data_IF_044981892412
#
_entry.id   IF_044981892412
#
_cell.length_a   1.000
_cell.length_b   1.000
_cell.length_c   1.000
_cell.angle_alpha   90.00
_cell.angle_beta   90.00
_cell.angle_gamma   90.00
#
_symmetry.space_group_name_H-M   'P 1'
#
loop_
_entity.id
_entity.type
_entity.pdbx_description
1 polymer ?
#
# COMPACT_ATOMS: atom_id res chain seq x y z
N UNK A 1 19.41 -18.59 -4.98
CA UNK A 1 17.97 -18.62 -4.66
C UNK A 1 17.50 -18.41 -5.98
N UNK A 2 16.61 -19.52 -6.35
CA UNK A 2 15.70 -19.32 -7.53
C UNK A 2 15.15 -17.89 -7.99
N UNK A 3 15.36 -17.51 -9.44
CA UNK A 3 15.01 -16.24 -9.89
C UNK A 3 13.62 -16.78 -10.75
N UNK A 4 12.53 -17.37 -10.71
CA UNK A 4 11.33 -18.21 -11.00
C UNK A 4 10.16 -18.43 -10.25
N UNK A 5 9.43 -18.21 -10.57
CA UNK A 5 7.98 -18.11 -9.38
C UNK A 5 7.11 -19.43 -11.03
N UNK A 6 6.69 -20.44 -10.18
CA UNK A 6 5.75 -21.00 -10.92
C UNK A 6 4.13 -20.50 -10.21
N UNK A 7 3.08 -20.09 -11.50
CA UNK A 7 1.91 -19.46 -11.42
C UNK A 7 0.92 -20.06 -10.28
N UNK A 8 1.47 -21.55 -9.76
CA UNK A 8 0.66 -22.21 -8.96
C UNK A 8 1.31 -21.60 -7.32
N UNK A 9 2.58 -21.63 -7.26
CA UNK A 9 3.06 -21.06 -6.08
C UNK A 9 3.02 -19.41 -5.65
N UNK A 10 2.08 -18.69 -6.80
CA UNK A 10 1.83 -17.51 -6.27
C UNK A 10 1.40 -16.94 -5.12
N UNK A 11 1.29 -15.76 -4.51
CA UNK A 11 0.96 -15.51 -3.15
C UNK A 11 -0.72 -15.64 -3.54
N UNK A 12 -1.37 -15.65 -2.58
CA UNK A 12 -2.96 -15.77 -2.67
C UNK A 12 -3.82 -14.57 -2.90
N UNK A 13 -3.09 -13.20 -2.47
CA UNK A 13 -3.29 -11.87 -2.44
C UNK A 13 -3.20 -11.58 -3.94
N UNK A 14 -2.70 -12.35 -5.45
CA UNK A 14 -2.67 -11.89 -6.61
C UNK A 14 -4.13 -12.57 -7.19
N UNK A 15 -4.04 -11.32 -7.61
CA UNK A 15 -5.59 -11.65 -8.61
C UNK A 15 -5.26 -11.85 -10.02
N UNK A 16 -4.73 -13.40 -10.05
CA UNK A 16 -4.11 -13.84 -11.22
C UNK A 16 -4.70 -15.40 -11.82
N UNK A 17 -4.38 -15.57 -12.85
CA UNK A 17 -5.20 -16.99 -13.64
C UNK A 17 -3.96 -17.72 -13.06
N UNK A 18 -4.19 -19.15 -12.33
CA UNK A 18 -3.81 -20.31 -11.81
C UNK A 18 -3.04 -21.01 -12.92
N UNK A 19 -3.91 -21.21 -13.65
CA UNK A 19 -3.76 -22.36 -14.81
C UNK A 19 -3.93 -21.55 -15.98
N UNK A 20 -2.97 -21.98 -16.86
CA UNK A 20 -2.42 -21.65 -18.47
C UNK A 20 -0.99 -21.42 -18.67
N UNK A 21 -0.05 -20.40 -17.58
CA UNK A 21 1.00 -19.78 -17.72
C UNK A 21 1.52 -21.23 -16.45
N UNK A 22 2.75 -21.94 -16.60
CA UNK A 22 3.39 -22.26 -15.99
C UNK A 22 4.44 -21.17 -15.03
N UNK A 23 4.82 -20.30 -15.55
CA UNK A 23 5.59 -18.88 -15.00
C UNK A 23 5.43 -17.48 -15.10
N UNK A 24 5.08 -16.97 -13.66
CA UNK A 24 5.17 -15.50 -13.51
C UNK A 24 6.46 -15.21 -13.53
N UNK A 25 6.20 -13.91 -13.08
CA UNK A 25 7.03 -12.76 -12.83
C UNK A 25 7.08 -12.46 -11.48
N UNK A 26 8.11 -12.95 -10.59
CA UNK A 26 8.95 -12.68 -9.74
C UNK A 26 8.82 -11.47 -9.40
N UNK A 27 8.73 -10.79 -7.82
CA UNK A 27 9.13 -9.57 -7.78
C UNK A 27 10.53 -9.75 -7.69
N UNK A 28 10.89 -8.54 -7.47
CA UNK A 28 12.63 -8.00 -7.18
C UNK A 28 12.13 -8.17 -5.64
N UNK A 29 13.61 -8.01 -4.62
CA UNK A 29 13.49 -7.46 -3.70
C UNK A 29 13.34 -5.86 -3.41
N UNK A 30 12.18 -5.37 -2.45
CA UNK A 30 12.14 -4.13 -2.60
C UNK A 30 11.23 -3.76 -1.53
N UNK A 31 10.54 -2.76 -1.20
CA UNK A 31 9.83 -2.25 0.06
C UNK A 31 8.51 -3.20 0.74
N UNK A 32 8.48 -3.97 -0.57
CA UNK A 32 7.20 -4.70 0.31
C UNK A 32 7.30 -5.83 0.40
N UNK A 33 7.22 -7.10 1.14
CA UNK A 33 7.02 -8.30 0.72
C UNK A 33 6.65 -8.66 -0.16
N UNK A 34 6.74 -9.99 -0.73
CA UNK A 34 5.94 -10.65 -1.99
C UNK A 34 4.52 -11.33 -1.32
N UNK A 35 4.30 -11.44 -0.71
CA UNK A 35 2.86 -11.81 0.03
C UNK A 35 2.03 -10.26 0.21
N UNK A 36 2.76 -9.05 0.16
CA UNK A 36 1.83 -7.64 -0.03
C UNK A 36 2.15 -7.26 -0.99
N UNK A 37 3.05 -7.38 -2.02
CA UNK A 37 3.35 -6.98 -3.52
C UNK A 37 2.75 -7.43 -4.71
N UNK A 38 2.80 -7.00 -5.66
CA UNK A 38 2.44 -7.71 -7.11
C UNK A 38 3.60 -6.55 -7.77
N UNK A 39 4.19 -7.95 -8.93
CA UNK A 39 4.74 -7.02 -9.52
C UNK A 39 4.54 -6.18 -10.75
N UNK A 40 5.15 -4.93 -11.44
CA UNK A 40 4.71 -3.87 -12.06
C UNK A 40 4.19 -4.80 -13.63
N UNK A 41 4.73 -5.39 -14.03
CA UNK A 41 4.42 -6.65 -15.01
C UNK A 41 3.60 -7.14 -15.20
N UNK A 42 2.91 -7.89 -13.72
CA UNK A 42 1.59 -8.55 -13.54
C UNK A 42 0.09 -7.52 -13.51
N UNK A 43 0.48 -6.74 -12.95
CA UNK A 43 -0.66 -5.14 -12.85
C UNK A 43 -0.57 -4.63 -14.52
N UNK A 44 0.39 -4.59 -15.08
CA UNK A 44 0.01 -3.84 -16.21
C UNK A 44 -0.87 -4.87 -17.24
N UNK A 45 -0.31 -6.34 -17.62
CA UNK A 45 -0.60 -7.41 -17.97
C UNK A 45 -2.29 -8.16 -17.75
N UNK A 46 -2.15 -8.23 -15.97
CA UNK A 46 -3.20 -9.07 -16.10
C UNK A 46 -4.31 -8.19 -15.27
N UNK A 47 -3.94 -7.06 -14.42
CA UNK A 47 -4.72 -6.75 -13.95
C UNK A 47 -5.35 -5.17 -14.86
N UNK A 48 -4.77 -4.30 -15.17
CA UNK A 48 -5.06 -3.18 -15.74
C UNK A 48 -5.01 -3.63 -17.25
N UNK A 49 -4.56 -4.83 -18.29
CA UNK A 49 -4.81 -4.89 -19.80
C UNK A 49 -4.27 -4.10 -20.77
N UNK A 50 -2.88 -3.28 -20.08
CA UNK A 50 -2.71 -2.25 -20.79
C UNK A 50 -1.47 -2.81 -21.97
N UNK A 51 -1.43 -4.14 -21.90
CA UNK A 51 -0.22 -4.78 -22.33
C UNK A 51 -0.54 -6.29 -22.35
N UNK A 52 -0.49 -7.59 -23.25
CA UNK A 52 -1.36 -8.70 -23.58
C UNK A 52 0.15 -9.99 -23.15
N UNK A 53 1.68 -9.03 -23.63
CA UNK A 53 2.86 -9.76 -23.17
C UNK A 53 3.28 -9.28 -22.08
N UNK A 54 4.79 -10.09 -21.87
CA UNK A 54 5.30 -9.32 -20.91
C UNK A 54 6.80 -8.44 -21.65
N UNK A 55 6.89 -8.76 -23.03
CA UNK A 55 7.69 -7.69 -23.83
C UNK A 55 7.07 -6.60 -24.42
N UNK A 56 5.66 -6.52 -24.20
CA UNK A 56 4.90 -5.39 -24.22
C UNK A 56 5.05 -4.30 -22.85
N UNK A 57 4.95 -5.13 -21.84
CA UNK A 57 4.74 -4.58 -20.52
C UNK A 57 6.01 -3.89 -20.67
N UNK A 58 7.25 -4.52 -20.79
CA UNK A 58 8.72 -4.17 -20.58
C UNK A 58 8.65 -3.08 -21.44
N UNK A 59 8.33 -2.87 -22.46
CA UNK A 59 8.60 -1.53 -23.68
C UNK A 59 7.86 -0.34 -23.18
N UNK A 60 6.53 -0.61 -22.47
CA UNK A 60 5.54 0.21 -21.49
C UNK A 60 6.73 1.24 -21.05
N UNK A 61 7.56 -0.12 -19.95
CA UNK A 61 8.22 0.40 -18.54
C UNK A 61 9.62 1.11 -19.29
N UNK A 62 10.13 1.02 -20.23
CA UNK A 62 11.15 1.26 -20.80
C UNK A 62 11.36 2.61 -20.97
N UNK A 63 9.93 3.35 -21.89
CA UNK A 63 9.27 4.76 -21.91
C UNK A 63 9.41 5.94 -20.69
N UNK A 64 9.89 5.26 -19.42
CA UNK A 64 9.59 5.78 -18.09
C UNK A 64 8.44 6.27 -18.19
N UNK A 65 7.22 6.54 -18.83
CA UNK A 65 6.11 6.36 -18.64
C UNK A 65 5.01 6.24 -17.52
N UNK A 66 5.96 5.25 -16.60
CA UNK A 66 4.39 4.41 -15.30
C UNK A 66 5.52 4.62 -14.31
N UNK A 67 4.95 5.54 -13.16
CA UNK A 67 5.67 5.69 -12.23
C UNK A 67 4.96 5.36 -11.56
N UNK A 68 5.69 4.87 -10.03
CA UNK A 68 5.58 4.51 -8.69
C UNK A 68 5.60 5.33 -8.21
N UNK A 69 4.86 6.00 -6.98
CA UNK A 69 5.15 6.87 -6.33
C UNK A 69 5.89 8.17 -6.56
N UNK A 70 5.40 8.45 -7.56
CA UNK A 70 6.16 9.87 -8.46
C UNK A 70 7.71 9.49 -8.89
N UNK A 71 8.00 7.84 -8.54
CA UNK A 71 9.62 7.63 -9.46
C UNK A 71 8.90 7.09 -10.35
N UNK A 72 10.08 7.03 -11.86
CA UNK A 72 9.73 6.19 -12.72
C UNK A 72 10.63 4.72 -12.71
N UNK A 73 9.84 3.98 -12.79
CA UNK A 73 9.89 2.78 -12.59
C UNK A 73 10.46 2.40 -14.49
N UNK A 74 11.22 1.17 -14.15
CA UNK A 74 11.40 0.64 -15.48
C UNK A 74 11.74 -1.40 -15.47
N UNK A 75 11.73 -1.44 -13.79
CA UNK A 75 12.10 -2.55 -13.74
C UNK A 75 10.83 -3.37 -13.30
N UNK A 76 10.70 -4.48 -14.74
CA UNK A 76 9.57 -5.12 -14.92
C UNK A 76 8.76 -6.22 -13.53
N UNK A 77 9.91 -6.45 -12.56
CA UNK A 77 9.98 -6.91 -11.77
C UNK A 77 9.62 -6.17 -10.21
N UNK A 78 9.49 -4.53 -10.37
CA UNK A 78 9.89 -3.96 -8.84
C UNK A 78 8.07 -4.17 -8.19
N UNK A 79 8.30 -4.74 -7.03
CA UNK A 79 7.02 -4.76 -5.97
C UNK A 79 6.22 -3.43 -5.71
N UNK A 80 4.74 -3.44 -6.12
CA UNK A 80 3.88 -2.67 -6.38
C UNK A 80 3.18 -3.05 -4.98
N UNK A 81 3.03 -2.57 -3.93
CA UNK A 81 2.33 -2.73 -2.46
C UNK A 81 1.17 -2.00 -2.10
N UNK A 82 0.51 -2.52 -1.29
CA UNK A 82 -0.29 -1.21 -0.67
C UNK A 82 -0.03 0.24 -0.23
N UNK A 83 -1.34 0.62 -0.93
CA UNK A 83 -0.75 2.16 -1.03
C UNK A 83 -0.04 2.87 -2.08
N UNK A 84 0.99 1.80 -2.56
CA UNK A 84 1.38 2.67 -3.69
C UNK A 84 0.44 3.04 -5.10
N UNK A 85 0.82 4.41 -5.28
CA UNK A 85 0.34 5.04 -6.53
C UNK A 85 0.74 4.71 -7.62
N UNK A 86 0.32 4.29 -8.80
CA UNK A 86 0.78 4.13 -9.93
C UNK A 86 0.43 5.36 -10.85
N UNK A 87 0.67 6.20 -11.09
CA UNK A 87 0.42 6.67 -12.38
C UNK A 87 1.01 6.96 -14.18
N UNK A 88 0.41 7.00 -15.23
CA UNK A 88 0.60 6.68 -16.23
C UNK A 88 0.50 8.05 -16.97
N UNK A 89 1.70 8.92 -17.15
CA UNK A 89 1.64 10.15 -18.57
C UNK A 89 1.07 10.06 -19.60
N UNK A 90 1.42 9.01 -20.21
CA UNK A 90 1.08 9.15 -21.63
C UNK A 90 -0.82 9.06 -21.80
N UNK A 91 -1.27 8.89 -20.72
CA UNK A 91 -2.80 8.30 -20.49
C UNK A 91 -3.38 9.38 -19.33
N UNK A 92 -2.73 9.70 -18.73
CA UNK A 92 -3.15 10.83 -17.42
C UNK A 92 -4.04 9.82 -16.21
N UNK A 93 -4.02 8.75 -16.26
CA UNK A 93 -4.69 7.89 -15.40
C UNK A 93 -3.88 7.21 -14.11
N UNK A 94 -4.26 7.80 -13.53
CA UNK A 94 -3.70 7.55 -11.97
C UNK A 94 -4.26 6.12 -10.91
N UNK A 95 -3.68 5.15 -10.51
CA UNK A 95 -4.28 4.22 -9.87
C UNK A 95 -4.05 4.03 -8.34
N UNK A 96 -4.79 3.46 -7.42
CA UNK A 96 -4.20 2.98 -6.34
C UNK A 96 -4.02 1.58 -5.67
N UNK A 97 -3.09 0.95 -5.16
CA UNK A 97 -3.11 -0.29 -4.66
C UNK A 97 -3.61 -0.04 -3.40
N UNK A 98 -4.89 -1.27 -3.20
CA UNK A 98 -5.64 -1.80 -2.23
C UNK A 98 -5.78 -2.88 -1.97
N UNK A 99 -6.03 -3.46 -1.10
CA UNK A 99 -7.11 -4.58 -0.72
C UNK A 99 -8.46 -5.22 -0.95
N UNK A 100 -8.67 -5.81 -1.25
CA UNK A 100 -9.96 -6.51 -1.27
C UNK A 100 -10.50 -7.42 -0.29
N UNK A 101 -11.92 -7.17 0.07
CA UNK A 101 -12.52 -7.62 1.31
C UNK A 101 -12.11 -9.30 1.39
N UNK A 102 -11.25 -10.35 0.24
CA UNK A 102 -10.65 -10.85 0.14
C UNK A 102 -9.41 -11.07 0.51
N UNK A 103 -8.69 -9.97 1.22
CA UNK A 103 -7.26 -9.68 0.65
C UNK A 103 -6.61 -9.75 -0.31
N UNK A 104 -7.15 -9.72 -1.47
CA UNK A 104 -6.47 -9.62 -2.46
C UNK A 104 -6.00 -8.32 -2.96
N UNK A 105 -4.88 -8.02 -3.80
CA UNK A 105 -4.53 -6.86 -4.22
C UNK A 105 -5.60 -6.32 -5.57
N UNK A 106 -5.83 -4.98 -5.18
CA UNK A 106 -6.91 -4.58 -6.16
C UNK A 106 -6.28 -2.95 -6.80
N UNK A 107 -6.18 -2.80 -7.94
CA UNK A 107 -5.51 -1.79 -8.51
C UNK A 107 -7.09 -0.29 -9.04
N UNK A 108 -7.21 0.24 -8.00
CA UNK A 108 -8.56 1.14 -7.76
C UNK A 108 -8.19 2.12 -9.14
N UNK A 109 -8.81 2.94 -9.66
CA UNK A 109 -8.49 4.58 -10.52
C UNK A 109 -8.73 5.44 -8.94
N UNK A 110 -8.04 6.90 -9.02
CA UNK A 110 -8.11 8.08 -8.08
C UNK A 110 -7.98 9.22 -8.50
N UNK A 111 -8.28 9.61 -8.03
CA UNK A 111 -8.05 11.20 -8.79
C UNK A 111 -6.59 11.65 -8.73
N UNK A 112 -6.33 12.87 -9.77
CA UNK A 112 -5.05 13.29 -9.57
C UNK A 112 -4.55 14.17 -8.46
N UNK A 113 -5.79 14.71 -7.74
CA UNK A 113 -4.87 15.38 -6.33
C UNK A 113 -5.24 14.46 -5.49
N UNK A 114 -5.36 12.90 -5.28
CA UNK A 114 -5.16 12.08 -4.42
C UNK A 114 -4.12 11.02 -4.66
N UNK A 115 -4.11 11.34 -5.79
CA UNK A 115 -2.59 10.21 -6.64
C UNK A 115 -0.99 11.11 -6.19
N UNK A 116 -1.08 12.52 -5.65
CA UNK A 116 -0.02 13.18 -4.87
C UNK A 116 0.40 12.27 -3.28
N UNK A 117 -0.81 12.12 -2.61
CA UNK A 117 -0.71 11.63 -1.08
C UNK A 117 -0.79 10.43 -0.70
N UNK A 118 0.17 9.73 -0.47
CA UNK A 118 0.36 8.61 0.16
C UNK A 118 0.58 8.20 1.72
N UNK A 119 -0.34 7.69 2.33
CA UNK A 119 -0.59 7.35 3.89
C UNK A 119 0.46 6.44 4.12
N UNK A 120 1.63 6.64 5.23
CA UNK A 120 2.73 5.59 5.71
C UNK A 120 2.12 5.70 7.49
N UNK A 121 2.52 4.22 7.53
CA UNK A 121 2.12 4.27 9.06
C UNK A 121 3.49 4.25 10.29
N UNK A 122 3.45 4.80 11.00
CA UNK A 122 5.15 4.67 11.53
C UNK A 122 4.91 3.29 12.83
N UNK A 123 6.23 2.58 12.20
CA UNK A 123 6.70 1.07 12.90
C UNK A 123 7.39 1.17 13.56
N UNK A 124 8.24 2.25 13.79
CA UNK A 124 9.19 2.56 14.82
C UNK A 124 9.56 4.32 15.27
N UNK A 125 10.08 4.38 16.06
CA UNK A 125 10.64 5.64 16.14
C UNK A 125 12.43 5.33 16.95
N UNK A 126 13.70 6.37 16.66
CA UNK A 126 14.67 6.13 16.71
C UNK A 126 15.31 8.05 16.93
N UNK A 127 16.38 7.81 18.04
CA UNK A 127 17.06 9.28 18.17
C UNK A 127 17.84 9.13 17.00
N UNK A 128 18.62 10.36 16.66
CA UNK A 128 19.63 10.06 15.32
C UNK A 128 19.84 11.83 15.56
N UNK A 129 20.95 12.06 15.86
CA UNK A 129 21.89 13.22 15.85
C UNK A 129 20.98 14.63 16.09
N UNK A 130 20.38 13.62 17.87
CA UNK A 130 19.27 14.96 17.86
C UNK A 130 17.62 15.41 17.83
N UNK A 131 17.74 14.42 16.58
CA UNK A 131 16.52 14.62 15.76
C UNK A 131 15.85 13.31 15.81
N UNK A 132 14.37 13.44 15.33
CA UNK A 132 13.90 11.89 15.80
C UNK A 132 13.59 11.43 14.39
N UNK A 133 14.47 10.15 13.90
CA UNK A 133 13.92 9.30 12.75
C UNK A 133 12.47 8.31 13.19
N UNK A 134 11.65 8.78 11.94
CA UNK A 134 10.59 8.07 12.26
C UNK A 134 10.59 6.65 10.90
N UNK A 135 10.42 6.15 11.34
CA UNK A 135 10.49 4.66 10.38
C UNK A 135 9.33 4.08 9.71
N UNK A 136 8.62 4.31 8.71
CA UNK A 136 7.50 3.93 7.93
C UNK A 136 7.52 2.74 7.51
N UNK A 137 6.23 2.32 7.37
CA UNK A 137 5.74 1.33 6.14
C UNK A 137 6.47 1.18 4.76
N UNK A 138 6.85 0.43 4.10
CA UNK A 138 7.04 0.41 2.98
C UNK A 138 8.76 0.76 3.20
N UNK A 139 9.64 0.62 4.16
CA UNK A 139 11.11 0.94 4.26
C UNK A 139 11.48 2.66 4.13
N UNK A 140 10.67 3.26 3.95
CA UNK A 140 10.79 4.91 4.23
C UNK A 140 11.24 5.46 5.63
N UNK A 141 12.22 6.20 5.74
CA UNK A 141 12.45 7.13 7.32
C UNK A 141 12.51 8.44 7.08
N UNK A 142 11.99 9.13 7.29
CA UNK A 142 11.88 10.42 7.72
C UNK A 142 12.47 10.82 8.90
N UNK A 143 13.03 12.27 8.82
CA UNK A 143 13.84 13.09 9.93
C UNK A 143 12.42 14.11 10.56
N UNK A 144 12.22 14.05 11.89
CA UNK A 144 11.11 14.81 12.14
C UNK A 144 11.92 15.84 13.21
N UNK A 145 11.77 16.96 13.93
CA UNK A 145 12.48 18.14 14.55
C UNK A 145 11.78 17.61 16.17
N UNK A 146 10.44 16.99 16.20
CA UNK A 146 9.24 17.16 17.31
C UNK A 146 9.41 16.01 17.33
N UNK A 147 8.93 15.50 18.54
CA UNK A 147 8.43 14.08 18.94
C UNK A 147 6.49 14.26 19.14
N UNK A 148 6.23 14.64 17.84
CA UNK A 148 4.65 14.47 18.39
C UNK A 148 4.13 13.38 17.84
N UNK A 149 4.80 12.32 17.29
CA UNK A 149 4.56 10.94 16.52
C UNK A 149 4.50 10.12 17.49
N UNK A 150 2.87 8.82 17.50
CA UNK A 150 3.94 7.78 18.32
C UNK A 150 3.76 6.62 17.24
N UNK A 151 4.09 5.23 18.02
CA UNK A 151 4.24 4.25 16.94
C UNK A 151 2.87 3.89 16.84
N UNK A 152 2.58 3.18 15.96
CA UNK A 152 1.45 3.11 15.11
C UNK A 152 0.00 4.01 14.89
N UNK A 153 0.78 5.17 14.89
CA UNK A 153 0.03 6.43 14.11
C UNK A 153 0.66 6.14 12.48
N UNK A 154 0.13 6.67 11.49
CA UNK A 154 -0.21 6.84 10.27
C UNK A 154 0.61 8.42 9.86
N UNK A 155 1.12 8.88 8.57
CA UNK A 155 1.50 10.15 8.33
C UNK A 155 0.93 9.82 6.59
N UNK A 156 0.27 11.18 6.63
CA UNK A 156 0.43 11.63 4.81
C UNK A 156 1.78 12.36 4.41
N UNK A 157 2.20 11.35 3.51
CA UNK A 157 3.01 12.08 2.59
C UNK A 157 2.95 12.55 1.35
N UNK A 158 3.33 13.84 1.19
CA UNK A 158 3.21 14.31 -0.49
C UNK A 158 4.59 13.90 -1.01
N UNK A 159 3.90 13.47 -2.18
CA UNK A 159 5.00 12.79 -3.23
C UNK A 159 5.81 13.52 -3.94
N UNK A 160 5.20 14.72 -4.33
CA UNK A 160 5.86 16.09 -5.28
C UNK A 160 6.48 16.53 -4.28
N UNK A 161 6.39 16.69 -3.15
CA UNK A 161 7.46 17.85 -2.10
C UNK A 161 8.01 16.89 -1.14
N UNK A 162 9.15 16.00 -2.04
CA UNK A 162 10.18 15.30 -1.02
C UNK A 162 9.84 14.48 -0.18
N UNK A 163 8.25 14.23 -0.20
CA UNK A 163 7.82 13.08 1.01
C UNK A 163 7.86 14.35 2.84
N UNK A 164 7.53 15.47 2.27
CA UNK A 164 6.95 16.14 3.98
C UNK A 164 5.55 15.63 3.94
N UNK A 165 5.99 15.62 5.48
CA UNK A 165 4.39 15.17 6.12
C UNK A 165 3.30 15.89 6.00
N UNK A 166 1.80 16.09 5.37
CA UNK A 166 1.10 17.17 5.18
C UNK A 166 0.39 16.75 6.69
N UNK A 167 -0.25 15.59 6.85
CA UNK A 167 -0.78 15.78 7.79
C UNK A 167 -0.41 14.13 8.64
N UNK A 168 -0.91 14.01 10.01
CA UNK A 168 -0.79 12.81 10.93
C UNK A 168 -2.31 12.55 11.31
N UNK A 169 -2.09 10.88 11.40
CA UNK A 169 -3.28 10.48 12.06
C UNK A 169 -3.43 9.50 12.72
N UNK A 170 -3.30 10.11 14.09
CA UNK A 170 -3.16 9.29 15.47
C UNK A 170 -4.35 8.23 15.83
N UNK A 171 -3.84 6.89 16.14
CA UNK A 171 -4.49 5.65 16.34
C UNK A 171 -4.89 6.23 17.88
N UNK A 172 -6.12 6.68 18.37
CA UNK A 172 -7.03 7.03 18.89
C UNK A 172 -8.38 6.12 19.13
N UNK A 173 -9.14 6.41 20.07
CA UNK A 173 -10.83 5.95 19.85
C UNK A 173 -11.50 6.97 19.16
N UNK A 174 -12.35 6.52 18.25
CA UNK A 174 -13.11 7.23 17.23
C UNK A 174 -12.08 7.65 15.57
N UNK A 175 -10.91 6.94 16.09
CA UNK A 175 -10.37 7.33 14.81
C UNK A 175 -10.79 5.69 13.75
N UNK A 176 -10.98 6.58 12.44
CA UNK A 176 -11.05 5.16 11.15
C UNK A 176 -9.80 4.68 11.17
N UNK A 177 -9.98 3.21 10.69
CA UNK A 177 -8.58 2.15 10.57
C UNK A 177 -9.45 1.63 9.15
N UNK A 178 -8.32 1.10 8.59
CA UNK A 178 -8.28 0.36 7.63
C UNK A 178 -7.78 -1.30 7.84
N UNK A 179 -8.24 -2.34 7.59
CA UNK A 179 -7.51 -3.55 8.04
C UNK A 179 -6.69 -3.81 7.17
N UNK A 180 -5.38 -4.09 7.53
CA UNK A 180 -4.21 -4.92 6.32
C UNK A 180 -3.75 -6.39 6.80
N UNK A 181 -4.85 -6.58 7.69
CA UNK A 181 -4.57 -8.39 8.23
C UNK A 181 -5.88 -8.90 8.63
N UNK A 182 -6.24 -10.14 9.05
CA UNK A 182 -7.02 -10.44 10.25
C UNK A 182 -7.95 -11.18 9.30
N UNK A 183 -8.94 -11.59 10.07
CA UNK A 183 -10.75 -12.35 8.92
C UNK A 183 -10.80 -11.04 8.07
N UNK A 184 -11.24 -9.75 8.76
CA UNK A 184 -11.60 -8.79 8.14
C UNK A 184 -10.84 -7.91 7.63
N UNK A 185 -9.71 -8.51 6.52
CA UNK A 185 -8.65 -7.72 6.08
C UNK A 185 -9.66 -7.03 4.28
N UNK A 186 -9.08 -5.71 4.66
CA UNK A 186 -9.21 -5.03 3.09
C UNK A 186 -11.02 -4.08 3.81
N UNK A 187 -11.17 -4.39 5.20
CA UNK A 187 -12.52 -3.67 5.41
C UNK A 187 -12.14 -2.59 6.42
N UNK A 188 -12.97 -1.40 6.47
CA UNK A 188 -12.53 -0.11 7.69
C UNK A 188 -13.91 -0.76 8.52
N UNK A 189 -13.32 0.29 9.63
CA UNK A 189 -13.90 0.56 10.93
C UNK A 189 -13.50 1.67 12.04
N UNK A 190 -14.41 2.04 12.93
CA UNK A 190 -14.30 2.80 13.37
C UNK A 190 -13.64 2.62 14.87
N UNK A 191 -12.55 2.76 15.61
CA UNK A 191 -11.84 2.08 16.50
C UNK A 191 -12.93 3.11 18.09
N UNK A 192 -12.74 1.75 18.46
CA UNK A 192 -13.88 2.33 19.71
C UNK A 192 -13.09 2.41 21.23
N UNK A 193 -12.31 1.17 21.28
CA UNK A 193 -11.05 1.19 22.55
C UNK A 193 -9.55 0.54 22.07
N UNK A 194 -9.10 0.78 22.66
CA UNK A 194 -7.03 0.04 22.45
C UNK A 194 -7.15 -0.35 23.50
N UNK A 195 -6.73 -1.42 23.99
CA UNK A 195 -6.48 -2.79 25.04
C UNK A 195 -4.52 -3.13 24.64
N UNK A 196 -3.84 -2.42 24.77
CA UNK A 196 -2.66 -2.72 25.19
C UNK A 196 -2.11 -3.16 23.44
N UNK A 197 -2.24 -4.48 23.11
CA UNK A 197 -1.34 -4.96 21.93
C UNK A 197 -3.18 -5.23 20.92
N UNK A 198 -3.91 -4.98 21.17
CA UNK A 198 -5.68 -5.52 20.93
C UNK A 198 -6.28 -3.85 20.76
N UNK A 199 -7.36 -4.00 19.16
CA UNK A 199 -8.13 -3.00 19.18
C UNK A 199 -9.37 -3.44 18.82
N UNK A 200 -10.27 -3.21 19.48
CA UNK A 200 -11.84 -2.90 19.60
C UNK A 200 -12.21 -1.94 18.30
N UNK A 201 -12.67 -2.38 17.91
CA UNK A 201 -13.09 -1.76 16.51
C UNK A 201 -15.05 -1.57 16.10
N UNK A 202 -15.83 -1.34 15.61
CA UNK A 202 -17.02 -1.01 14.93
C UNK A 202 -16.66 -1.12 13.67
N UNK A 203 -17.11 -2.50 13.09
CA UNK A 203 -17.11 -2.90 12.09
C UNK A 203 -18.55 -2.01 10.81
N UNK A 204 -17.88 -1.71 9.23
CA UNK A 204 -19.30 -1.20 9.08
C UNK A 204 -20.27 -1.72 8.95
N UNK A 205 -20.40 -3.03 8.96
CA UNK A 205 -21.65 -3.49 9.55
C UNK A 205 -22.49 -3.43 10.50
N UNK A 206 -21.57 -3.16 11.75
CA UNK A 206 -22.20 -2.36 13.18
C UNK A 206 -21.62 -3.63 14.17
N UNK A 207 -20.87 -4.43 13.86
CA UNK A 207 -20.03 -5.57 14.96
C UNK A 207 -19.29 -5.12 15.11
N UNK A 208 -18.96 -5.42 16.95
CA UNK A 208 -17.89 -5.34 17.73
C UNK A 208 -17.20 -6.42 17.31
N UNK A 209 -15.75 -5.95 16.95
CA UNK A 209 -14.71 -6.65 16.53
C UNK A 209 -13.29 -6.54 17.15
N UNK A 210 -12.69 -7.91 17.43
CA UNK A 210 -11.54 -7.25 18.07
C UNK A 210 -10.50 -7.86 16.69
N UNK A 211 -9.50 -6.88 16.70
CA UNK A 211 -7.99 -7.40 15.86
C UNK A 211 -6.92 -6.78 16.69
N UNK A 212 -5.44 -6.96 15.73
CA UNK A 212 -3.93 -6.79 16.30
C UNK A 212 -4.00 -5.30 16.34
N UNK A 213 -3.02 -4.82 16.96
CA UNK A 213 -2.99 -2.73 16.57
C UNK A 213 -1.58 -2.90 15.18
N UNK A 214 -1.25 -3.98 15.24
CA UNK A 214 -0.33 -4.31 13.67
C UNK A 214 -1.21 -4.20 12.75
N UNK A 215 -2.06 -5.10 12.18
CA UNK A 215 -3.56 -4.70 11.39
C UNK A 215 -4.35 -3.51 11.33
N UNK A 216 -4.14 -2.78 12.19
CA UNK A 216 -5.33 -1.52 12.14
C UNK A 216 -4.15 -0.59 11.32
N UNK A 217 -4.66 0.02 10.38
CA UNK A 217 -4.10 1.33 9.31
C UNK A 217 -4.73 2.40 9.71
N UNK A 218 -4.45 3.67 10.40
CA UNK A 218 -5.67 4.85 10.44
C UNK A 218 -5.43 5.81 9.13
N UNK A 219 -6.57 5.46 8.32
CA UNK A 219 -6.57 6.34 7.55
C UNK A 219 -7.47 7.73 7.28
N UNK A 220 -7.90 8.06 8.48
CA UNK A 220 -8.76 9.04 8.86
C UNK A 220 -9.27 9.33 10.22
N UNK A 221 -10.18 10.25 10.44
CA UNK A 221 -11.31 10.43 11.77
C UNK A 221 -12.68 10.08 11.16
N UNK A 222 -13.62 10.75 10.58
CA UNK A 222 -15.30 10.35 10.58
C UNK A 222 -14.63 9.90 9.22
N UNK A 223 -13.84 10.31 8.09
CA UNK A 223 -13.56 9.99 6.59
C UNK A 223 -12.70 9.47 6.40
N UNK A 224 -12.68 8.72 5.40
CA UNK A 224 -11.36 8.38 4.53
C UNK A 224 -10.61 9.15 4.32
N UNK A 225 -9.43 10.13 4.11
CA UNK A 225 -8.31 10.58 3.71
C UNK A 225 -7.92 10.25 2.23
N UNK A 226 -8.42 8.99 2.28
CA UNK A 226 -7.59 8.55 0.95
C UNK A 226 -8.97 7.29 0.50
N UNK A 227 -9.05 6.92 -0.91
CA UNK A 227 -10.16 6.08 -1.35
C UNK A 227 -9.46 4.70 -0.95
N UNK A 228 -10.14 3.73 -0.16
CA UNK A 228 -10.14 2.56 0.19
C UNK A 228 -11.01 1.59 -0.22
N UNK A 229 -12.04 2.26 -0.85
CA UNK A 229 -12.78 1.17 -1.44
C UNK A 229 -12.41 0.75 -2.82
N UNK A 230 -12.14 -0.82 -2.81
CA UNK A 230 -11.78 -1.66 -3.78
C UNK A 230 -12.62 -2.48 -4.35
#
# INVERSE_FOLDING_TARGET
MSKHLKTYFAPKSWKVRRKGMKYIAKPSPGTHKIEHSMPLSVILRDVLKYATTKREARHILNKKNVLVDNIARTDYRFPVGLFDVLSFREIDENFRAVLDKKGRISIVKIGKDESKIKPYKIIGKRKVKGKIQLNLSGGKNILADEDKYKVGDAVLLDLEKNNKIQEAIQLKKDALIYLTGGKHIGQTGKVQEIIGKRILYKAEDGEDVETLKEYAFPVGKDKPLINVSG
#
